data_IF_137444161721
#
_entry.id   IF_137444161721
#
_cell.length_a   1.000
_cell.length_b   1.000
_cell.length_c   1.000
_cell.angle_alpha   90.00
_cell.angle_beta   90.00
_cell.angle_gamma   90.00
#
_symmetry.space_group_name_H-M   'P 1'
#
loop_
_entity.id
_entity.type
_entity.pdbx_description
1 polymer ?
#
# COMPACT_ATOMS: atom_id res chain seq x y z
N UNK A 1 -13.70 -24.89 2.01
CA UNK A 1 -12.72 -25.00 1.79
C UNK A 1 -11.65 -25.89 0.93
N UNK A 2 -11.40 -25.23 -0.45
CA UNK A 2 -11.01 -26.44 -1.43
C UNK A 2 -8.96 -27.36 -0.64
N UNK A 3 -9.35 -28.03 -0.58
CA UNK A 3 -7.79 -28.68 -0.45
C UNK A 3 -6.85 -28.32 -1.46
N UNK A 4 -5.56 -28.07 -1.20
CA UNK A 4 -4.34 -27.70 -2.61
C UNK A 4 -4.28 -29.33 -3.17
N UNK A 5 -4.03 -30.01 -2.44
CA UNK A 5 -3.62 -31.60 -3.38
C UNK A 5 -4.82 -31.73 -4.13
N UNK A 6 -5.91 -31.83 -3.60
CA UNK A 6 -6.64 -33.19 -4.49
C UNK A 6 -7.74 -32.09 -4.79
N UNK A 7 -7.99 -30.94 -4.44
CA UNK A 7 -9.02 -29.84 -4.73
C UNK A 7 -10.58 -29.94 -4.76
N UNK A 8 -11.06 -31.03 -3.86
CA UNK A 8 -12.50 -31.38 -2.83
C UNK A 8 -12.75 -30.14 -1.67
N UNK A 9 -13.65 -29.82 -2.02
CA UNK A 9 -14.04 -28.95 -0.78
C UNK A 9 -14.71 -30.08 -0.07
N UNK A 10 -14.28 -29.43 1.25
CA UNK A 10 -14.34 -29.53 2.57
C UNK A 10 -15.09 -28.56 3.63
N UNK A 11 -15.82 -29.05 3.88
CA UNK A 11 -16.81 -27.85 4.72
C UNK A 11 -16.09 -27.86 6.75
N UNK A 12 -16.75 -27.02 7.05
CA UNK A 12 -16.11 -27.18 8.73
C UNK A 12 -15.83 -28.35 9.60
N UNK A 13 -17.80 -28.73 9.55
CA UNK A 13 -18.00 -30.42 10.18
C UNK A 13 -16.47 -31.30 9.75
N UNK A 14 -16.54 -30.90 8.68
CA UNK A 14 -15.67 -32.02 7.80
C UNK A 14 -14.36 -32.13 8.06
N UNK A 15 -13.89 -30.91 8.33
CA UNK A 15 -12.34 -30.32 8.90
C UNK A 15 -12.60 -30.58 10.43
N UNK A 16 -13.21 -30.60 11.13
CA UNK A 16 -13.48 -30.92 12.32
C UNK A 16 -13.72 -32.52 12.61
N UNK A 17 -14.09 -33.22 12.19
CA UNK A 17 -14.66 -34.81 11.99
C UNK A 17 -13.55 -35.36 11.69
N UNK A 18 -12.71 -35.14 10.81
CA UNK A 18 -11.17 -35.25 10.25
C UNK A 18 -10.03 -34.91 11.05
N UNK A 19 -10.20 -33.68 11.72
CA UNK A 19 -8.78 -33.67 12.67
C UNK A 19 -8.04 -32.43 11.70
N UNK A 20 -8.63 -31.56 11.25
CA UNK A 20 -7.99 -30.73 10.30
C UNK A 20 -7.11 -31.45 9.05
N UNK A 21 -7.46 -32.05 8.48
CA UNK A 21 -7.35 -33.22 7.40
C UNK A 21 -8.54 -32.58 6.44
N UNK A 22 -8.18 -33.20 4.84
CA UNK A 22 -8.81 -33.28 3.83
C UNK A 22 -9.63 -34.45 4.24
N UNK A 23 -10.75 -34.20 4.28
CA UNK A 23 -11.98 -36.10 3.75
C UNK A 23 -11.39 -36.66 2.57
N UNK A 24 -10.72 -36.71 1.51
CA UNK A 24 -10.44 -37.73 0.60
C UNK A 24 -9.23 -37.55 0.88
N UNK A 25 -8.30 -37.32 0.55
CA UNK A 25 -6.80 -37.50 0.58
C UNK A 25 -5.72 -37.26 1.81
N UNK A 26 -6.68 -36.99 3.02
CA UNK A 26 -5.76 -36.84 4.28
C UNK A 26 -4.74 -35.79 4.64
N UNK A 27 -4.75 -35.04 3.47
CA UNK A 27 -3.83 -34.13 3.25
C UNK A 27 -4.21 -32.63 4.40
N UNK A 28 -3.01 -32.52 5.35
CA UNK A 28 -3.59 -31.22 6.62
C UNK A 28 -3.70 -29.89 6.37
N UNK A 29 -4.96 -29.42 6.71
CA UNK A 29 -4.94 -27.73 6.96
C UNK A 29 -4.18 -26.96 7.12
N UNK A 30 -2.93 -26.40 6.62
CA UNK A 30 -2.23 -25.43 7.17
C UNK A 30 -3.30 -23.96 7.83
N UNK A 31 -3.45 -23.52 7.57
CA UNK A 31 -4.61 -22.51 7.86
C UNK A 31 -5.89 -22.89 8.27
N UNK A 32 -6.69 -22.60 9.26
CA UNK A 32 -8.10 -22.72 9.87
C UNK A 32 -8.57 -21.19 10.05
N UNK A 33 -9.21 -21.12 8.93
CA UNK A 33 -9.84 -19.13 9.08
C UNK A 33 -11.25 -19.05 10.45
N UNK A 34 -11.20 -20.43 10.76
CA UNK A 34 -12.09 -20.02 11.89
C UNK A 34 -11.16 -20.10 13.17
N UNK A 35 -10.09 -20.41 13.45
CA UNK A 35 -9.40 -19.93 14.91
C UNK A 35 -8.67 -19.01 14.92
N UNK A 36 -8.59 -18.30 13.49
CA UNK A 36 -7.49 -17.13 13.28
C UNK A 36 -8.50 -15.67 13.97
N UNK A 37 -8.15 -14.79 14.82
CA UNK A 37 -8.97 -14.08 15.04
C UNK A 37 -8.40 -12.61 14.76
N UNK A 38 -7.93 -12.54 13.68
CA UNK A 38 -7.80 -11.19 13.03
C UNK A 38 -6.88 -12.22 11.22
N UNK A 39 -7.66 -11.22 10.09
CA UNK A 39 -6.97 -11.88 8.49
C UNK A 39 -7.16 -13.23 8.26
N UNK A 40 -8.39 -13.35 8.47
CA UNK A 40 -8.54 -14.69 8.18
C UNK A 40 -8.60 -15.41 6.84
N UNK A 41 -7.90 -16.44 5.87
CA UNK A 41 -7.82 -16.80 4.81
C UNK A 41 -7.31 -17.94 4.74
N UNK A 42 -7.41 -19.14 3.98
CA UNK A 42 -6.65 -20.20 3.33
C UNK A 42 -5.76 -20.85 3.25
N UNK A 43 -5.60 -21.98 2.90
CA UNK A 43 -4.57 -22.19 2.22
C UNK A 43 -4.07 -22.27 0.87
N UNK A 44 -5.41 -22.29 -0.20
CA UNK A 44 -5.34 -21.79 -1.33
C UNK A 44 -5.06 -19.99 -1.73
N UNK A 45 -5.32 -19.81 -0.50
CA UNK A 45 -5.49 -18.21 -0.65
C UNK A 45 -4.12 -17.71 -0.32
N UNK A 46 -3.01 -18.58 0.27
CA UNK A 46 -1.74 -18.31 0.96
C UNK A 46 -0.93 -19.01 -0.38
N UNK A 47 -1.47 -19.81 -0.82
CA UNK A 47 -0.86 -20.58 -2.14
C UNK A 47 -0.65 -19.06 -3.36
N UNK A 48 -1.80 -18.97 -3.47
CA UNK A 48 -2.04 -18.11 -4.68
C UNK A 48 -0.87 -16.94 -4.18
N UNK A 49 -0.90 -16.36 -2.85
CA UNK A 49 -0.19 -15.59 -2.96
C UNK A 49 1.58 -15.37 -2.88
N UNK A 50 1.92 -17.07 -2.87
CA UNK A 50 3.07 -17.45 -3.30
C UNK A 50 3.09 -17.53 -4.54
N UNK A 51 2.48 -17.46 -5.57
CA UNK A 51 2.51 -17.47 -6.79
C UNK A 51 2.47 -16.42 -7.34
N UNK A 52 1.78 -15.32 -7.12
CA UNK A 52 1.48 -14.43 -6.98
C UNK A 52 3.17 -13.29 -7.20
N UNK A 53 3.59 -13.75 -5.69
CA UNK A 53 4.87 -12.46 -5.72
C UNK A 53 5.73 -13.10 -6.36
N UNK A 54 5.94 -14.53 -6.34
CA UNK A 54 6.98 -15.31 -7.23
C UNK A 54 7.07 -14.77 -8.80
N UNK A 55 5.71 -14.28 -9.56
CA UNK A 55 5.10 -14.46 -10.21
C UNK A 55 5.63 -15.26 -11.53
N UNK A 56 4.43 -16.82 -10.72
CA UNK A 56 4.90 -17.95 -11.62
C UNK A 56 5.78 -18.41 -11.43
N UNK A 57 6.83 -18.29 -10.01
CA UNK A 57 8.21 -19.06 -10.11
C UNK A 57 9.07 -18.80 -10.86
N UNK A 58 8.73 -17.35 -11.38
CA UNK A 58 10.26 -15.96 -11.90
C UNK A 58 11.08 -15.94 -11.08
N UNK A 59 10.90 -15.03 -9.63
CA UNK A 59 11.42 -13.89 -9.04
C UNK A 59 11.52 -14.71 -7.60
N UNK A 60 12.46 -14.73 -6.97
CA UNK A 60 12.80 -14.91 -5.67
C UNK A 60 12.43 -13.75 -4.59
N UNK A 61 12.09 -14.28 -3.39
CA UNK A 61 11.38 -12.59 -2.57
C UNK A 61 11.78 -13.56 -1.56
N UNK A 62 11.53 -12.87 -0.74
CA UNK A 62 11.69 -12.58 1.23
C UNK A 62 10.31 -12.97 1.71
N UNK A 63 10.75 -13.49 3.41
CA UNK A 63 9.64 -13.69 4.25
C UNK A 63 8.51 -12.37 4.40
N UNK A 64 9.32 -11.46 4.36
CA UNK A 64 8.95 -10.25 4.56
C UNK A 64 8.00 -9.48 3.20
N UNK A 65 8.16 -9.65 2.41
CA UNK A 65 8.22 -9.00 0.91
C UNK A 65 6.41 -9.74 0.82
N UNK A 66 6.84 -11.62 1.31
CA UNK A 66 5.45 -12.28 1.45
C UNK A 66 4.30 -11.71 2.06
N UNK A 67 4.99 -11.27 3.44
CA UNK A 67 3.74 -10.63 4.28
C UNK A 67 3.09 -9.39 3.75
N UNK A 68 4.00 -8.34 3.52
CA UNK A 68 2.97 -7.41 2.69
C UNK A 68 2.73 -7.68 1.86
N UNK A 69 2.59 -8.26 0.72
CA UNK A 69 1.67 -8.93 0.25
C UNK A 69 0.69 -9.52 0.41
N UNK A 70 0.31 -10.40 1.71
CA UNK A 70 -0.39 -11.30 1.90
C UNK A 70 -1.11 -9.97 2.98
N UNK A 71 -0.56 -9.17 3.68
CA UNK A 71 -1.60 -8.18 4.56
C UNK A 71 -1.99 -7.25 3.20
N UNK A 72 -2.02 -6.71 2.65
CA UNK A 72 -2.43 -5.94 1.57
C UNK A 72 -3.64 -6.60 0.51
N UNK A 73 -3.26 -7.51 0.55
CA UNK A 73 -4.15 -8.37 -0.56
C UNK A 73 -5.44 -9.00 0.68
N UNK A 74 -5.23 -9.19 2.02
CA UNK A 74 -6.26 -9.70 3.24
C UNK A 74 -7.01 -8.25 3.24
N UNK A 75 -6.90 -6.93 2.98
CA UNK A 75 -6.64 -5.67 3.49
C UNK A 75 -7.61 -5.41 2.29
N UNK A 76 -7.44 -5.60 1.34
CA UNK A 76 -8.37 -5.40 -0.16
C UNK A 76 -9.78 -6.07 -0.24
N UNK A 77 -9.34 -7.26 0.85
CA UNK A 77 -10.90 -7.80 0.37
C UNK A 77 -12.01 -7.51 1.49
N UNK A 78 -11.98 -6.85 2.30
CA UNK A 78 -13.40 -6.02 3.06
C UNK A 78 -13.96 -4.86 2.80
N UNK A 79 -13.01 -4.29 1.70
CA UNK A 79 -14.03 -3.04 1.15
C UNK A 79 -15.20 -2.91 0.25
N UNK A 80 -14.97 -3.66 -0.98
CA UNK A 80 -16.28 -3.99 -1.25
C UNK A 80 -17.80 -4.42 -0.80
N UNK A 81 -17.35 -5.13 0.15
CA UNK A 81 -18.74 -5.37 1.20
C UNK A 81 -19.31 -3.99 2.07
N UNK A 82 -18.26 -3.78 2.71
CA UNK A 82 -19.03 -2.26 3.51
C UNK A 82 -19.38 -1.14 2.69
N UNK A 83 -18.96 -1.00 1.74
CA UNK A 83 -19.08 -0.08 0.66
C UNK A 83 -20.87 -0.51 0.16
N UNK A 84 -20.96 -1.29 -0.41
CA UNK A 84 -22.61 -2.10 -0.61
C UNK A 84 -23.41 -2.02 0.20
N UNK A 85 -22.50 -2.33 1.50
CA UNK A 85 -24.42 -1.82 2.53
C UNK A 85 -24.33 -0.68 3.14
N UNK A 86 -23.03 0.30 2.81
CA UNK A 86 -23.41 1.99 3.06
C UNK A 86 -24.35 2.74 1.86
N UNK A 87 -24.44 1.75 0.76
CA UNK A 87 -25.00 2.21 -0.41
C UNK A 87 -26.22 1.76 -0.30
N UNK A 88 -26.92 0.62 0.17
CA UNK A 88 -27.76 -0.08 0.36
C UNK A 88 -28.91 0.97 1.64
N UNK A 89 -27.89 0.99 2.68
CA UNK A 89 -28.43 1.76 3.91
C UNK A 89 -28.78 3.53 3.42
N UNK A 90 -27.73 3.94 2.61
CA UNK A 90 -27.96 5.77 2.37
C UNK A 90 -29.52 5.06 1.44
N UNK A 91 -29.30 4.25 0.23
CA UNK A 91 -31.11 4.32 -0.88
C UNK A 91 -31.88 4.15 -0.01
N UNK A 92 -32.55 2.99 1.01
CA UNK A 92 -32.87 3.15 2.02
C UNK A 92 -33.83 3.86 2.64
N UNK A 93 -32.58 4.66 3.49
CA UNK A 93 -32.87 5.80 3.91
C UNK A 93 -33.59 6.51 3.38
N UNK A 94 -33.45 7.25 2.33
CA UNK A 94 -33.81 8.39 1.15
C UNK A 94 -35.49 7.59 0.35
N UNK A 95 -35.36 6.38 0.10
CA UNK A 95 -36.54 6.24 -0.36
C UNK A 95 -38.27 5.68 1.06
N UNK A 96 -37.47 5.56 2.08
CA UNK A 96 -38.13 5.24 3.63
C UNK A 96 -38.84 6.85 3.78
N UNK A 97 -37.84 7.97 4.15
CA UNK A 97 -38.09 8.92 4.54
C UNK A 97 -38.83 9.99 3.27
N UNK A 98 -38.77 9.79 1.98
CA UNK A 98 -39.55 10.14 1.48
C UNK A 98 -41.10 9.73 1.03
N UNK A 99 -41.32 8.40 1.09
CA UNK A 99 -42.63 7.58 1.29
C UNK A 99 -43.53 8.26 2.68
N UNK A 100 -42.72 8.47 4.01
CA UNK A 100 -43.27 8.87 5.14
C UNK A 100 -43.47 10.84 4.99
N UNK A 101 -42.42 10.94 4.25
CA UNK A 101 -42.95 12.05 3.89
C UNK A 101 -44.21 12.55 2.95
N UNK A 102 -44.59 12.09 2.00
CA UNK A 102 -45.69 12.10 1.22
C UNK A 102 -47.22 11.83 1.93
N UNK A 103 -47.33 10.64 2.64
CA UNK A 103 -47.79 10.45 4.04
C UNK A 103 -48.16 11.63 4.48
N UNK A 104 -47.08 12.27 5.51
CA UNK A 104 -47.59 12.85 5.77
C UNK A 104 -47.97 14.56 5.79
N UNK A 105 -47.26 14.75 4.29
CA UNK A 105 -47.94 16.07 3.82
C UNK A 105 -48.92 15.87 3.72
N UNK A 106 -49.67 14.58 2.64
CA UNK A 106 -51.08 14.44 2.59
C UNK A 106 -52.06 14.05 4.00
N UNK A 107 -51.37 14.10 5.22
CA UNK A 107 -52.28 13.96 6.41
C UNK A 107 -52.31 15.23 7.03
N UNK A 108 -51.67 16.07 6.93
CA UNK A 108 -50.94 17.41 7.78
C UNK A 108 -51.53 18.65 6.45
N UNK A 109 -53.23 19.25 6.55
CA UNK A 109 -52.93 20.32 5.52
C UNK A 109 -52.59 21.71 6.73
N UNK A 110 -52.41 21.79 7.68
CA UNK A 110 -51.64 22.62 8.46
C UNK A 110 -50.53 23.16 8.23
N UNK A 111 -49.88 21.76 8.03
CA UNK A 111 -47.92 22.31 7.53
C UNK A 111 -47.81 23.06 6.81
N UNK A 112 -48.74 23.32 5.77
CA UNK A 112 -48.64 23.80 4.30
C UNK A 112 -48.90 25.29 4.53
N UNK A 113 -49.15 25.74 5.99
CA UNK A 113 -49.29 26.80 6.37
C UNK A 113 -47.67 27.82 6.51
N UNK A 114 -46.73 27.27 6.93
CA UNK A 114 -45.43 27.47 7.31
C UNK A 114 -44.57 27.46 6.54
N UNK A 115 -44.78 26.65 5.39
CA UNK A 115 -43.87 26.25 4.18
C UNK A 115 -43.91 25.13 3.22
N UNK A 116 -44.29 25.71 1.78
CA UNK A 116 -44.72 25.17 0.50
C UNK A 116 -43.89 23.51 0.78
N UNK A 117 -45.01 22.49 0.41
CA UNK A 117 -44.95 20.87 0.44
C UNK A 117 -43.49 20.62 0.13
N UNK A 118 -43.08 21.17 -1.52
CA UNK A 118 -41.58 21.03 -1.81
C UNK A 118 -41.25 21.09 -1.02
N UNK A 119 -41.11 22.85 -0.67
CA UNK A 119 -39.71 23.10 -0.08
C UNK A 119 -39.37 21.92 1.57
N UNK A 120 -40.43 21.61 2.14
CA UNK A 120 -40.35 20.77 3.32
C UNK A 120 -39.18 19.44 2.75
N UNK A 121 -39.71 19.00 1.77
CA UNK A 121 -39.38 17.70 0.88
C UNK A 121 -37.45 18.20 1.03
N UNK A 122 -37.39 18.81 -0.10
CA UNK A 122 -36.39 19.09 -0.58
C UNK A 122 -35.25 19.81 1.05
N UNK A 123 -35.85 20.16 2.08
CA UNK A 123 -35.34 20.25 2.94
C UNK A 123 -34.28 19.44 3.82
N UNK A 124 -36.22 18.28 4.33
CA UNK A 124 -35.65 17.30 4.65
C UNK A 124 -34.33 16.34 4.26
N UNK A 125 -34.55 16.22 2.47
CA UNK A 125 -33.63 15.41 1.83
C UNK A 125 -32.07 16.05 2.06
N UNK A 126 -31.48 17.61 2.20
CA UNK A 126 -30.84 18.28 2.71
C UNK A 126 -29.96 17.90 3.59
N UNK A 127 -30.71 17.83 4.65
CA UNK A 127 -30.48 17.59 6.11
C UNK A 127 -29.99 16.25 6.55
N UNK A 128 -30.66 14.98 5.57
CA UNK A 128 -30.23 13.54 5.21
C UNK A 128 -28.69 13.84 4.81
N UNK A 129 -28.44 14.64 3.58
CA UNK A 129 -27.31 14.48 2.92
C UNK A 129 -26.27 15.12 3.82
N UNK A 130 -26.72 16.27 4.58
CA UNK A 130 -26.30 16.77 5.51
C UNK A 130 -25.39 15.95 6.84
N UNK A 131 -26.31 15.34 7.14
CA UNK A 131 -26.37 13.94 8.43
C UNK A 131 -25.31 12.92 7.86
N UNK A 132 -25.20 12.38 6.32
CA UNK A 132 -24.53 11.32 6.44
C UNK A 132 -22.83 11.98 6.26
N UNK A 133 -23.19 12.76 5.59
CA UNK A 133 -21.45 13.68 5.34
C UNK A 133 -20.42 13.84 6.94
N UNK A 134 -21.84 14.35 7.72
CA UNK A 134 -21.07 14.96 9.38
C UNK A 134 -20.85 13.31 9.82
N UNK A 135 -21.76 12.45 9.40
CA UNK A 135 -21.42 11.03 10.48
C UNK A 135 -20.30 10.14 9.72
N UNK A 136 -19.89 10.19 8.50
CA UNK A 136 -18.70 9.78 7.79
C UNK A 136 -17.70 10.63 8.22
N UNK A 137 -17.39 11.95 8.43
CA UNK A 137 -16.54 13.07 9.07
C UNK A 137 -16.32 12.15 10.21
N UNK A 138 -17.48 12.55 11.25
CA UNK A 138 -16.73 12.02 12.87
C UNK A 138 -16.29 10.93 12.93
N UNK A 139 -16.43 9.85 12.18
CA UNK A 139 -16.56 8.47 12.15
C UNK A 139 -14.95 8.24 11.32
N UNK A 140 -14.71 9.21 11.12
CA UNK A 140 -13.12 8.50 10.07
C UNK A 140 -12.38 9.59 11.21
N UNK A 141 -12.79 10.32 11.26
CA UNK A 141 -11.92 12.07 12.60
C UNK A 141 -11.70 11.03 14.42
N UNK A 142 -12.29 10.07 14.50
CA UNK A 142 -12.08 9.42 15.82
C UNK A 142 -10.28 9.20 16.12
N UNK A 143 -10.15 9.43 17.28
CA UNK A 143 -8.75 9.14 17.76
C UNK A 143 -7.93 7.60 17.57
N UNK A 144 -9.17 6.86 17.68
CA UNK A 144 -8.58 5.21 17.46
C UNK A 144 -9.01 4.86 16.05
N UNK A 145 -8.83 5.80 15.17
CA UNK A 145 -8.85 5.29 13.54
C UNK A 145 -8.09 5.30 12.96
N UNK A 146 -7.96 3.97 12.24
CA UNK A 146 -6.59 3.13 12.09
C UNK A 146 -6.10 3.86 10.51
N UNK A 147 -5.15 3.74 9.63
CA UNK A 147 -5.19 4.11 8.43
C UNK A 147 -6.26 3.50 7.71
N UNK A 148 -6.46 2.44 7.51
CA UNK A 148 -7.55 2.26 6.46
C UNK A 148 -9.15 2.47 6.93
N UNK A 149 -9.48 2.67 8.03
CA UNK A 149 -10.84 3.09 8.50
C UNK A 149 -10.56 4.58 7.82
N UNK A 150 -9.70 5.42 7.99
CA UNK A 150 -9.89 6.63 7.63
C UNK A 150 -9.64 6.95 5.99
N UNK A 151 -8.91 6.09 5.21
CA UNK A 151 -8.96 5.78 3.99
C UNK A 151 -10.54 5.24 3.08
N UNK A 152 -10.87 4.50 4.06
CA UNK A 152 -12.30 4.09 3.43
C UNK A 152 -13.23 5.22 3.34
N UNK A 153 -13.15 5.54 4.90
CA UNK A 153 -14.52 6.96 4.77
C UNK A 153 -14.14 7.87 3.75
N UNK A 154 -13.03 8.07 3.81
CA UNK A 154 -12.69 9.27 2.60
C UNK A 154 -13.16 8.91 1.70
N UNK A 155 -12.91 7.82 0.62
CA UNK A 155 -13.30 7.09 -0.33
C UNK A 155 -14.74 7.02 -0.30
N UNK A 156 -15.27 6.93 0.75
CA UNK A 156 -17.30 7.12 0.41
C UNK A 156 -17.40 8.26 0.47
N UNK A 157 -17.09 9.21 1.36
CA UNK A 157 -17.41 11.19 1.26
C UNK A 157 -17.07 11.39 -0.29
N UNK A 158 -15.88 10.95 -1.19
CA UNK A 158 -15.96 11.58 -2.25
C UNK A 158 -16.85 10.53 -3.27
N UNK A 159 -17.18 9.29 -3.07
CA UNK A 159 -17.87 8.93 -3.72
C UNK A 159 -19.58 9.30 -3.40
N UNK A 160 -19.83 9.63 -2.28
CA UNK A 160 -21.14 9.95 -2.15
C UNK A 160 -21.35 11.70 -2.36
N UNK A 161 -20.13 12.53 -2.36
CA UNK A 161 -20.23 14.03 -3.04
C UNK A 161 -19.96 13.90 -4.54
N UNK A 162 -19.42 12.73 -5.48
CA UNK A 162 -19.59 12.61 -6.66
C UNK A 162 -21.32 12.55 -7.18
N UNK A 163 -21.55 11.36 -6.30
CA UNK A 163 -23.02 10.99 -6.28
C UNK A 163 -23.94 11.45 -6.08
N UNK A 164 -23.91 13.13 -4.91
CA UNK A 164 -25.03 14.13 -5.35
C UNK A 164 -24.73 15.18 -6.65
N UNK A 165 -23.63 15.13 -7.11
CA UNK A 165 -23.41 16.51 -8.30
C UNK A 165 -23.99 15.66 -9.50
N UNK A 166 -23.82 14.21 -9.61
CA UNK A 166 -24.21 13.98 -10.50
C UNK A 166 -25.80 13.73 -10.74
N UNK A 167 -26.55 13.37 -9.29
CA UNK A 167 -28.10 12.93 -9.13
C UNK A 167 -28.77 14.58 -9.02
N UNK A 168 -27.88 15.36 -8.16
CA UNK A 168 -28.40 16.64 -8.18
C UNK A 168 -28.62 17.38 -9.63
N UNK A 169 -27.31 16.85 -10.36
CA UNK A 169 -27.53 17.92 -11.44
C UNK A 169 -28.68 17.85 -12.79
N UNK A 170 -28.80 16.11 -12.50
CA UNK A 170 -29.99 15.45 -13.37
C UNK A 170 -31.43 15.83 -12.87
N UNK A 171 -31.64 16.14 -11.37
CA UNK A 171 -32.79 16.53 -10.71
C UNK A 171 -33.17 17.94 -11.53
N UNK A 172 -31.77 18.86 -11.04
CA UNK A 172 -32.05 20.15 -11.56
C UNK A 172 -32.40 20.68 -12.97
N UNK A 173 -31.76 19.79 -13.81
CA UNK A 173 -31.77 19.78 -15.49
C UNK A 173 -32.90 19.54 -15.82
N UNK A 174 -33.75 18.28 -15.46
CA UNK A 174 -34.72 17.54 -15.45
C UNK A 174 -35.95 18.84 -14.66
N UNK A 175 -36.10 19.41 -14.13
CA UNK A 175 -36.86 20.91 -13.32
C UNK A 175 -36.40 21.99 -14.10
N UNK A 176 -35.66 22.21 -14.42
CA UNK A 176 -35.33 22.89 -15.17
C UNK A 176 -35.82 23.03 -17.02
N UNK A 177 -35.49 22.01 -17.38
CA UNK A 177 -36.29 22.05 -18.66
C UNK A 177 -37.72 22.03 -18.58
N UNK A 178 -38.21 21.50 -17.56
CA UNK A 178 -40.04 21.44 -17.35
C UNK A 178 -41.05 22.94 -16.84
N UNK A 179 -39.81 23.95 -16.89
CA UNK A 179 -39.25 25.30 -16.36
C UNK A 179 -39.84 26.25 -17.64
N UNK A 180 -38.83 25.71 -18.53
CA UNK A 180 -38.55 26.57 -19.95
C UNK A 180 -39.65 25.97 -21.44
N UNK A 181 -39.84 25.12 -21.30
CA UNK A 181 -40.90 24.63 -21.59
C UNK A 181 -42.29 25.07 -21.64
N UNK A 182 -42.75 25.66 -20.08
CA UNK A 182 -44.00 26.03 -19.76
C UNK A 182 -43.93 28.08 -19.47
N UNK A 183 -43.04 28.68 -19.43
CA UNK A 183 -42.79 29.70 -19.80
C UNK A 183 -43.75 30.97 -18.84
N UNK A 184 -43.77 30.28 -17.65
CA UNK A 184 -44.17 30.89 -16.20
C UNK A 184 -42.93 31.01 -15.09
N UNK A 185 -42.25 32.56 -15.46
CA UNK A 185 -41.03 32.68 -14.55
C UNK A 185 -42.11 32.30 -12.68
N UNK A 186 -42.17 31.43 -12.21
CA UNK A 186 -42.55 31.35 -11.31
C UNK A 186 -42.22 31.05 -9.92
N UNK A 187 -42.02 30.84 -8.34
CA UNK A 187 -41.40 30.10 -7.36
C UNK A 187 -40.73 28.86 -7.62
N UNK A 188 -41.09 27.80 -8.94
CA UNK A 188 -40.59 26.69 -9.16
C UNK A 188 -38.92 26.78 -9.63
N UNK A 189 -38.49 28.38 -10.62
CA UNK A 189 -37.60 28.51 -11.01
C UNK A 189 -36.57 28.44 -9.61
N UNK A 190 -36.85 29.36 -9.15
CA UNK A 190 -36.26 30.14 -7.55
C UNK A 190 -35.91 28.76 -6.46
N UNK A 191 -36.90 27.54 -6.81
CA UNK A 191 -36.72 26.42 -5.59
C UNK A 191 -35.92 25.49 -6.75
N UNK A 192 -35.80 25.80 -7.91
CA UNK A 192 -35.04 24.76 -9.00
C UNK A 192 -33.36 25.02 -8.94
N UNK A 193 -32.64 26.51 -8.73
CA UNK A 193 -32.10 26.77 -9.13
C UNK A 193 -31.51 26.96 -7.47
N UNK A 194 -32.04 26.81 -6.37
CA UNK A 194 -31.82 26.75 -5.24
C UNK A 194 -31.38 25.47 -5.24
N UNK A 195 -31.88 24.01 -5.53
CA UNK A 195 -31.97 22.88 -5.40
C UNK A 195 -30.22 22.40 -6.15
N UNK A 196 -30.10 23.34 -6.96
CA UNK A 196 -28.72 22.56 -7.84
C UNK A 196 -27.45 23.99 -7.15
N UNK A 197 -27.64 24.66 -6.54
CA UNK A 197 -27.19 25.23 -5.45
C UNK A 197 -26.36 24.44 -4.22
N UNK A 198 -27.62 24.02 -3.97
CA UNK A 198 -27.46 23.37 -2.42
C UNK A 198 -26.60 22.03 -2.52
N UNK A 199 -27.31 21.28 -3.76
CA UNK A 199 -26.57 20.05 -3.80
C UNK A 199 -25.03 20.03 -4.56
N UNK A 200 -24.98 21.50 -5.61
CA UNK A 200 -23.54 21.13 -5.95
C UNK A 200 -22.59 22.04 -4.62
N UNK A 201 -23.08 22.66 -3.66
CA UNK A 201 -22.51 23.27 -2.95
C UNK A 201 -21.98 22.16 -1.71
N UNK A 202 -23.16 20.96 -1.46
CA UNK A 202 -22.98 19.80 -0.66
C UNK A 202 -22.04 18.72 -1.56
N UNK A 203 -21.97 18.31 -2.34
CA UNK A 203 -20.98 17.43 -3.21
C UNK A 203 -19.79 17.91 -3.50
N UNK A 204 -19.79 19.16 -3.49
CA UNK A 204 -17.94 19.70 -3.32
C UNK A 204 -17.42 20.04 -2.29
N UNK A 205 -18.69 20.46 -0.65
CA UNK A 205 -18.26 20.05 0.26
C UNK A 205 -17.91 18.19 0.68
N UNK A 206 -18.41 17.64 0.16
CA UNK A 206 -18.20 16.28 0.81
C UNK A 206 -16.77 15.34 0.25
N UNK A 207 -16.66 16.06 -1.00
CA UNK A 207 -15.43 15.74 -1.62
C UNK A 207 -14.02 16.23 -1.33
N UNK A 208 -14.14 17.59 -0.94
CA UNK A 208 -13.35 18.06 -0.19
C UNK A 208 -13.03 18.14 1.30
N UNK A 209 -13.99 17.63 1.78
CA UNK A 209 -13.23 16.48 2.90
C UNK A 209 -12.94 15.12 3.07
N UNK A 210 -13.39 14.58 1.81
CA UNK A 210 -12.62 13.22 1.45
C UNK A 210 -11.61 13.59 0.92
N UNK A 211 -11.27 14.22 0.49
CA UNK A 211 -9.63 15.03 0.28
C UNK A 211 -8.90 14.97 1.94
N UNK A 212 -9.63 15.94 2.44
CA UNK A 212 -8.89 16.28 3.67
C UNK A 212 -8.83 14.97 4.36
N UNK A 213 -9.21 14.22 4.64
CA UNK A 213 -9.34 13.09 5.33
C UNK A 213 -8.50 11.86 4.74
N UNK A 214 -8.19 12.43 3.50
CA UNK A 214 -6.98 11.65 2.15
C UNK A 214 -5.91 11.75 3.05
N UNK A 215 -5.60 12.98 3.22
CA UNK A 215 -4.25 13.71 3.60
C UNK A 215 -3.92 13.53 4.78
N UNK A 216 -4.87 13.15 5.34
CA UNK A 216 -4.71 12.83 7.22
C UNK A 216 -4.23 11.72 7.26
N UNK A 217 -5.03 10.55 6.74
CA UNK A 217 -4.88 9.32 6.82
C UNK A 217 -3.50 9.00 6.72
N UNK A 218 -2.88 9.86 5.45
CA UNK A 218 -1.50 9.64 4.97
C UNK A 218 0.11 9.32 6.27
N UNK A 219 -1.06 10.30 7.35
CA UNK A 219 -0.02 10.83 8.29
C UNK A 219 -0.16 9.56 9.36
N UNK A 220 -0.80 8.47 9.34
CA UNK A 220 -1.09 7.49 10.30
C UNK A 220 -0.39 5.94 9.63
N UNK A 221 0.58 5.55 10.81
CA UNK A 221 1.34 4.19 10.40
C UNK A 221 0.05 2.84 9.86
N UNK A 222 0.76 2.50 9.29
CA UNK A 222 -0.08 0.82 8.82
C UNK A 222 0.72 0.04 10.24
N UNK A 223 -0.41 -0.65 10.61
CA UNK A 223 0.03 -1.56 11.47
C UNK A 223 -0.66 -3.05 10.71
N UNK A 224 -0.38 -4.30 10.11
CA UNK A 224 0.25 -5.21 10.22
C UNK A 224 -1.68 -6.00 10.87
N UNK A 225 -2.40 -6.69 9.65
CA UNK A 225 -3.42 -7.53 10.44
C UNK A 225 -2.84 -9.02 11.20
N UNK A 226 -1.78 -9.45 10.45
CA UNK A 226 -1.17 -10.64 11.24
C UNK A 226 0.18 -10.17 11.49
N UNK A 227 0.62 -10.38 12.97
CA UNK A 227 1.58 -9.88 13.48
C UNK A 227 2.83 -10.40 12.58
N UNK A 228 4.24 -10.08 12.28
CA UNK A 228 5.57 -10.58 12.03
C UNK A 228 5.90 -12.39 12.06
N UNK A 229 5.89 -12.67 13.93
CA UNK A 229 6.01 -13.83 14.22
C UNK A 229 4.88 -14.64 13.80
N UNK A 230 3.27 -14.05 13.94
CA UNK A 230 2.42 -15.11 13.36
C UNK A 230 2.57 -15.38 11.64
N UNK A 231 2.84 -14.60 10.87
CA UNK A 231 3.43 -15.45 9.43
C UNK A 231 4.45 -15.86 9.50
N UNK A 232 5.32 -15.79 10.33
CA UNK A 232 6.91 -16.57 10.49
C UNK A 232 6.35 -17.85 11.11
N UNK A 233 5.32 -17.97 11.73
CA UNK A 233 5.13 -19.52 12.32
C UNK A 233 4.61 -20.24 11.44
N UNK A 234 3.57 -19.31 11.18
CA UNK A 234 2.30 -20.15 9.45
C UNK A 234 3.09 -20.11 8.41
N UNK A 235 4.42 -19.62 7.49
CA UNK A 235 5.34 -19.88 6.96
C UNK A 235 5.93 -21.14 7.13
N UNK A 236 6.85 -21.36 8.29
CA UNK A 236 7.20 -22.25 8.73
C UNK A 236 6.12 -23.83 9.00
N UNK A 237 5.23 -23.80 9.44
CA UNK A 237 4.07 -25.09 9.31
C UNK A 237 3.71 -25.21 7.75
N UNK A 238 3.37 -24.40 6.95
CA UNK A 238 3.30 -24.48 5.14
C UNK A 238 5.02 -25.29 4.96
N UNK A 239 5.59 -24.83 5.15
CA UNK A 239 6.82 -25.48 4.93
C UNK A 239 6.79 -27.10 5.54
N UNK A 240 7.00 -27.02 6.67
CA UNK A 240 6.54 -28.23 7.16
C UNK A 240 5.79 -29.70 6.32
N UNK A 241 4.77 -28.88 6.26
CA UNK A 241 3.16 -29.50 5.91
C UNK A 241 3.63 -29.77 3.88
N UNK A 242 3.70 -28.54 3.16
CA UNK A 242 3.53 -28.69 1.69
C UNK A 242 5.46 -29.11 0.98
N UNK A 243 6.04 -29.34 1.51
CA UNK A 243 7.45 -28.89 1.54
C UNK A 243 8.28 -27.77 1.62
N UNK A 244 9.22 -27.34 0.84
CA UNK A 244 10.08 -25.82 0.83
C UNK A 244 9.13 -25.03 -0.67
N UNK A 245 9.69 -23.89 -0.31
CA UNK A 245 8.90 -22.92 -1.75
C UNK A 245 9.93 -22.40 -2.39
N UNK A 246 10.55 -23.01 -3.48
CA UNK A 246 11.50 -22.64 -4.17
C UNK A 246 12.18 -21.29 -4.50
N UNK A 247 11.29 -20.46 -4.07
CA UNK A 247 11.45 -18.68 -4.84
C UNK A 247 11.31 -18.08 -3.39
N UNK A 248 11.64 -18.70 -2.02
CA UNK A 248 11.33 -18.13 -0.53
C UNK A 248 13.07 -18.12 -0.53
N UNK A 249 13.11 -16.81 -0.37
CA UNK A 249 15.23 -16.75 0.26
C UNK A 249 14.95 -17.20 1.86
N UNK A 250 15.90 -17.93 2.35
CA UNK A 250 16.20 -18.15 3.32
C UNK A 250 16.48 -16.72 4.13
N UNK A 251 16.72 -16.63 5.60
CA UNK A 251 17.66 -15.54 5.96
C UNK A 251 19.02 -15.76 5.64
N UNK A 252 19.25 -14.19 5.74
CA UNK A 252 20.88 -14.29 5.24
C UNK A 252 22.28 -14.90 6.05
N UNK A 253 21.57 -15.29 7.23
CA UNK A 253 22.59 -15.93 8.49
C UNK A 253 22.72 -17.63 8.03
N UNK A 254 21.41 -18.04 7.28
CA UNK A 254 21.27 -19.30 7.11
C UNK A 254 21.65 -19.83 5.66
N UNK A 255 21.55 -18.78 4.64
CA UNK A 255 22.12 -18.78 3.77
C UNK A 255 23.89 -18.59 3.41
N UNK A 256 24.33 -18.34 4.21
CA UNK A 256 25.66 -17.92 4.48
C UNK A 256 26.55 -19.71 4.96
N UNK A 257 25.60 -20.05 5.16
CA UNK A 257 26.21 -21.46 5.40
C UNK A 257 25.73 -22.98 4.39
N UNK A 258 25.12 -22.44 3.62
CA UNK A 258 24.47 -23.25 2.48
C UNK A 258 25.54 -22.94 0.87
N UNK A 259 25.92 -21.77 0.85
CA UNK A 259 26.33 -21.15 -0.76
C UNK A 259 28.07 -20.70 -0.40
N UNK A 260 28.64 -21.95 -1.13
CA UNK A 260 29.96 -21.81 -1.82
C UNK A 260 29.94 -20.83 -2.68
N UNK A 261 29.58 -19.39 -2.81
CA UNK A 261 30.17 -18.77 -4.11
C UNK A 261 31.38 -18.97 -4.23
N UNK A 262 31.46 -19.65 -5.90
CA UNK A 262 32.32 -20.35 -6.40
C UNK A 262 33.29 -18.90 -6.93
N UNK A 263 34.71 -19.12 -6.10
CA UNK A 263 35.97 -18.53 -6.84
C UNK A 263 35.81 -17.84 -8.09
N UNK A 264 34.98 -18.35 -9.15
CA UNK A 264 34.82 -17.54 -10.42
C UNK A 264 34.54 -16.20 -10.39
N UNK A 265 34.48 -15.57 -9.19
CA UNK A 265 34.08 -13.95 -9.30
C UNK A 265 35.45 -13.38 -8.86
N UNK A 266 36.54 -13.93 -8.74
CA UNK A 266 37.68 -13.22 -9.00
C UNK A 266 37.99 -12.57 -10.37
N UNK A 267 37.81 -12.76 -11.41
CA UNK A 267 38.08 -12.52 -12.62
C UNK A 267 37.31 -11.62 -13.05
N UNK A 268 36.12 -11.06 -12.37
CA UNK A 268 35.41 -10.02 -12.76
C UNK A 268 35.64 -8.71 -12.49
N UNK A 269 36.03 -7.63 -13.29
CA UNK A 269 36.11 -6.19 -13.18
C UNK A 269 34.46 -5.26 -13.47
N UNK A 270 34.64 -5.27 -11.89
CA UNK A 270 33.32 -4.29 -11.76
C UNK A 270 33.46 -2.71 -12.13
N UNK A 271 32.59 -1.81 -13.20
CA UNK A 271 32.30 -0.90 -13.26
C UNK A 271 31.20 -0.59 -11.66
N UNK A 272 30.50 -1.01 -11.56
CA UNK A 272 28.93 -0.57 -10.56
C UNK A 272 29.00 -1.59 -9.36
N UNK A 273 28.91 -0.85 -8.24
CA UNK A 273 28.78 -1.40 -6.82
C UNK A 273 27.19 -1.16 -6.53
N UNK A 274 26.64 -2.10 -5.70
CA UNK A 274 24.85 -1.34 -5.17
C UNK A 274 25.73 -1.90 -3.84
N UNK A 275 25.63 -0.60 -2.74
CA UNK A 275 25.63 -0.91 -1.34
C UNK A 275 24.28 -1.12 -0.61
N UNK A 276 23.59 -2.26 0.08
CA UNK A 276 22.37 -2.27 0.21
C UNK A 276 22.41 -1.94 2.21
N UNK A 277 21.52 -1.48 2.60
CA UNK A 277 21.33 -1.33 4.27
C UNK A 277 21.32 -2.72 4.57
N UNK A 278 20.61 -3.50 3.90
CA UNK A 278 20.11 -4.68 4.73
C UNK A 278 20.61 -5.78 3.76
N UNK A 279 21.51 -7.05 4.76
CA UNK A 279 21.79 -7.99 3.63
C UNK A 279 20.83 -8.89 3.09
N UNK A 280 19.06 -8.75 3.69
CA UNK A 280 18.29 -9.58 2.97
C UNK A 280 18.19 -8.66 1.41
N UNK A 281 18.55 -7.54 1.26
CA UNK A 281 18.32 -6.95 0.06
C UNK A 281 19.27 -7.26 -0.61
N UNK A 282 20.85 -7.29 0.21
CA UNK A 282 21.23 -7.71 -1.33
C UNK A 282 21.96 -9.18 -1.77
N UNK A 283 21.07 -9.78 -0.83
CA UNK A 283 20.97 -11.43 -1.55
C UNK A 283 19.97 -11.62 -2.16
N UNK A 284 18.48 -10.59 -1.65
CA UNK A 284 17.58 -10.66 -2.86
C UNK A 284 17.70 -10.32 -3.82
N UNK A 285 18.69 -9.15 -4.82
CA UNK A 285 19.41 -8.83 -6.09
C UNK A 285 20.27 -10.21 -6.26
N UNK A 286 21.23 -10.41 -5.79
CA UNK A 286 21.97 -11.48 -6.02
C UNK A 286 21.06 -12.48 -6.43
N UNK A 287 19.95 -13.28 -5.02
CA UNK A 287 19.47 -14.07 -5.95
C UNK A 287 18.53 -14.14 -7.53
N UNK A 288 18.14 -12.69 -7.83
CA UNK A 288 17.21 -12.32 -8.62
C UNK A 288 18.38 -11.92 -10.31
N UNK A 289 19.35 -12.40 -9.82
CA UNK A 289 21.00 -12.66 -10.94
C UNK A 289 21.17 -11.01 -11.41
N UNK A 290 21.14 -9.92 -10.70
CA UNK A 290 21.05 -8.48 -10.58
C UNK A 290 22.51 -8.16 -10.87
N UNK A 291 23.41 -8.73 -9.98
CA UNK A 291 24.82 -8.78 -10.39
C UNK A 291 25.04 -8.97 -11.62
N UNK A 292 25.13 -10.16 -12.24
CA UNK A 292 25.10 -10.41 -13.84
C UNK A 292 24.58 -9.69 -15.06
N UNK A 293 23.20 -9.50 -14.78
CA UNK A 293 22.65 -8.60 -15.56
C UNK A 293 22.65 -7.10 -15.95
N UNK A 294 23.43 -6.63 -14.79
CA UNK A 294 24.08 -5.09 -14.70
C UNK A 294 25.89 -5.05 -15.04
N UNK A 295 26.19 -6.10 -15.13
CA UNK A 295 28.01 -6.03 -14.28
C UNK A 295 28.28 -5.49 -12.74
N UNK A 296 27.45 -5.72 -11.93
CA UNK A 296 27.77 -4.53 -10.56
C UNK A 296 28.08 -5.48 -9.89
N UNK A 297 28.99 -5.45 -8.72
CA UNK A 297 29.13 -6.19 -7.19
C UNK A 297 27.86 -5.47 -6.58
N UNK A 298 27.12 -5.92 -5.32
CA UNK A 298 26.27 -6.16 -4.57
C UNK A 298 26.79 -6.64 -3.13
N UNK A 299 26.78 -5.64 -2.56
CA UNK A 299 27.30 -5.65 -1.04
C UNK A 299 25.93 -5.23 -0.48
N UNK A 300 25.89 -5.62 0.88
CA UNK A 300 25.50 -5.07 2.33
C UNK A 300 26.46 -4.37 3.50
N UNK A 301 25.89 -3.34 4.35
CA UNK A 301 27.10 -2.54 4.76
C UNK A 301 26.68 -3.42 6.75
N UNK A 302 25.85 -4.60 6.24
CA UNK A 302 26.68 -5.92 7.46
C UNK A 302 27.30 -6.78 7.47
N UNK A 303 28.33 -6.29 6.11
CA UNK A 303 29.26 -7.26 5.28
C UNK A 303 28.62 -8.84 4.58
N UNK A 304 27.52 -8.38 4.27
CA UNK A 304 27.15 -9.81 3.45
C UNK A 304 27.57 -9.33 1.69
N UNK A 305 28.11 -10.25 0.96
CA UNK A 305 27.99 -11.91 1.05
C UNK A 305 29.09 -12.25 2.14
N UNK A 306 29.37 -13.34 3.30
CA UNK A 306 30.28 -12.93 4.02
C UNK A 306 31.36 -13.27 3.50
N UNK A 307 31.48 -14.44 3.08
CA UNK A 307 32.78 -15.57 2.01
C UNK A 307 33.78 -14.13 1.21
N UNK A 308 33.51 -13.54 0.91
CA UNK A 308 33.72 -12.42 -0.48
C UNK A 308 33.84 -11.00 -0.47
N UNK A 309 33.61 -10.63 1.04
CA UNK A 309 33.16 -9.23 0.65
C UNK A 309 33.99 -8.11 0.65
N UNK A 310 35.23 -8.92 1.86
CA UNK A 310 36.23 -8.28 2.11
C UNK A 310 37.68 -7.97 0.89
N UNK A 311 37.49 -9.05 0.14
CA UNK A 311 38.07 -8.81 -1.20
C UNK A 311 37.32 -8.56 -2.29
N UNK A 312 36.17 -8.26 -2.22
CA UNK A 312 35.09 -7.34 -3.36
C UNK A 312 35.41 -5.94 -3.30
N UNK A 313 35.36 -5.91 -1.60
CA UNK A 313 35.46 -4.23 -1.65
C UNK A 313 36.82 -4.09 -1.41
N UNK A 314 38.26 -4.76 -1.35
CA UNK A 314 39.63 -4.02 -1.63
C UNK A 314 39.52 -4.48 -3.58
N UNK A 315 38.76 -4.90 -4.23
CA UNK A 315 38.91 -4.53 -5.69
C UNK A 315 38.32 -3.62 -6.22
N UNK A 316 36.92 -3.25 -5.26
CA UNK A 316 36.50 -1.86 -5.75
C UNK A 316 36.78 -0.56 -5.48
N UNK A 317 37.64 -0.86 -4.16
CA UNK A 317 38.50 0.75 -4.02
C UNK A 317 39.44 0.72 -4.99
N UNK A 318 40.09 -0.04 -5.58
CA UNK A 318 41.24 -0.12 -6.33
C UNK A 318 40.86 0.85 -7.92
N UNK A 319 39.66 0.55 -7.77
CA UNK A 319 38.76 1.33 -9.21
C UNK A 319 38.52 2.65 -8.95
N UNK A 320 38.86 3.70 -9.85
CA UNK A 320 39.09 4.96 -10.41
C UNK A 320 38.35 5.34 -10.44
N UNK A 321 37.08 4.88 -11.44
CA UNK A 321 36.02 5.04 -12.28
C UNK A 321 34.67 4.48 -11.84
N UNK A 322 34.94 4.00 -10.75
CA UNK A 322 33.73 3.10 -9.59
C UNK A 322 32.51 3.74 -9.30
N UNK A 323 31.74 3.46 -9.80
CA UNK A 323 30.09 4.15 -9.61
C UNK A 323 29.76 3.37 -8.25
N UNK A 324 29.20 3.90 -7.35
CA UNK A 324 28.28 3.10 -5.98
C UNK A 324 27.21 3.70 -6.23
N UNK A 325 26.05 2.67 -5.82
CA UNK A 325 25.02 2.88 -5.56
C UNK A 325 24.62 2.34 -3.92
N UNK A 326 23.98 3.90 -3.83
CA UNK A 326 23.48 3.45 -1.74
C UNK A 326 21.96 2.81 -2.19
N UNK A 327 22.08 1.56 -1.79
CA UNK A 327 19.96 1.22 -1.94
C UNK A 327 19.98 1.03 -0.36
N UNK A 328 18.81 2.15 0.13
CA UNK A 328 17.96 1.89 1.39
C UNK A 328 16.89 2.42 1.54
N UNK A 329 16.40 1.80 2.32
CA UNK A 329 15.31 2.29 3.19
C UNK A 329 14.49 4.05 3.38
N UNK A 330 13.21 4.13 3.20
CA UNK A 330 13.24 5.41 4.27
C UNK A 330 13.14 5.33 5.78
N UNK A 331 14.46 5.25 6.07
CA UNK A 331 14.69 5.22 7.54
C UNK A 331 16.07 6.35 7.47
N UNK A 332 15.80 6.24 9.00
CA UNK A 332 17.13 7.64 9.55
C UNK A 332 18.30 6.74 9.54
N UNK A 333 18.29 5.72 9.55
CA UNK A 333 19.58 4.54 9.12
C UNK A 333 20.08 4.68 7.24
N UNK A 334 19.17 4.42 6.71
CA UNK A 334 18.96 4.63 5.17
C UNK A 334 19.55 6.13 4.61
N UNK A 335 18.85 7.19 5.22
CA UNK A 335 19.20 8.64 4.09
C UNK A 335 20.74 8.62 4.70
N UNK A 336 21.36 8.01 6.00
CA UNK A 336 23.12 8.75 6.22
C UNK A 336 23.64 7.64 5.66
N UNK A 337 23.42 6.79 4.69
CA UNK A 337 24.03 6.05 3.52
C UNK A 337 24.86 6.48 3.29
N UNK A 338 24.37 7.02 2.02
CA UNK A 338 25.12 7.66 1.54
C UNK A 338 26.42 8.37 1.91
N UNK A 339 25.80 9.26 2.27
CA UNK A 339 26.88 9.57 2.95
C UNK A 339 27.92 9.47 3.96
N UNK A 340 27.61 7.87 4.79
CA UNK A 340 28.71 6.66 5.05
C UNK A 340 29.23 6.65 4.11
N UNK A 341 29.18 6.40 3.36
CA UNK A 341 29.75 5.47 2.12
C UNK A 341 30.66 6.35 1.32
N UNK A 342 30.53 7.88 1.44
CA UNK A 342 31.33 9.32 0.91
C UNK A 342 32.43 9.37 1.81
N UNK A 343 32.23 9.14 3.07
CA UNK A 343 33.40 9.48 4.60
C UNK A 343 33.78 9.02 5.10
N UNK A 344 33.47 7.09 5.28
CA UNK A 344 33.68 6.53 6.07
C UNK A 344 35.34 5.88 5.30
N UNK A 345 36.07 5.81 6.81
CA UNK A 345 37.72 4.82 6.04
C UNK A 345 37.24 3.29 5.67
N UNK A 346 36.26 3.12 6.07
CA UNK A 346 35.47 1.54 5.49
C UNK A 346 35.12 1.40 4.32
N UNK A 347 34.79 2.52 3.67
CA UNK A 347 34.07 2.19 2.32
C UNK A 347 34.96 3.32 1.46
N UNK A 348 34.62 4.21 0.88
CA UNK A 348 35.21 4.76 0.12
C UNK A 348 35.80 6.18 -0.12
N UNK A 349 35.92 6.55 1.31
CA UNK A 349 36.87 7.75 1.83
C UNK A 349 38.13 8.07 1.29
N UNK A 350 38.22 8.51 0.66
CA UNK A 350 39.37 9.18 -0.09
C UNK A 350 39.82 8.41 -1.58
N UNK A 351 39.13 7.83 -1.93
CA UNK A 351 39.06 7.18 -3.34
C UNK A 351 37.83 8.21 -4.50
N UNK A 352 38.16 7.92 -5.93
CA UNK A 352 37.51 8.46 -6.45
C UNK A 352 36.39 7.93 -6.92
N UNK A 353 35.63 7.19 -6.30
CA UNK A 353 34.27 6.70 -6.46
C UNK A 353 33.64 8.04 -6.65
N UNK A 354 32.39 7.64 -7.40
CA UNK A 354 31.26 8.42 -7.42
C UNK A 354 30.09 7.95 -6.82
N UNK A 355 29.50 8.20 -5.63
CA UNK A 355 28.64 7.60 -4.86
C UNK A 355 26.99 8.30 -4.95
N UNK A 356 26.23 7.53 -5.56
CA UNK A 356 24.73 7.89 -6.08
C UNK A 356 23.47 7.13 -5.01
N UNK A 357 23.16 8.36 -4.35
CA UNK A 357 21.60 7.81 -3.78
C UNK A 357 21.04 7.34 -4.53
N UNK A 358 20.10 6.07 -4.38
CA UNK A 358 19.14 4.81 -4.77
C UNK A 358 18.09 4.47 -4.20
N UNK A 359 18.29 5.05 -2.69
CA UNK A 359 17.49 4.49 -2.01
C UNK A 359 15.90 5.19 -1.89
N UNK A 360 14.99 4.67 -0.94
CA UNK A 360 13.59 5.73 -0.50
C UNK A 360 14.17 6.84 0.17
N UNK A 361 13.77 7.99 -0.72
CA UNK A 361 13.86 8.74 0.93
C UNK A 361 12.82 9.45 1.36
N UNK A 362 12.55 9.92 2.38
CA UNK A 362 11.30 10.47 3.15
C UNK A 362 10.24 11.27 2.62
N UNK A 363 10.94 12.03 1.46
CA UNK A 363 10.12 13.08 0.79
C UNK A 363 9.41 12.50 -0.61
N UNK A 364 9.56 11.62 -0.70
CA UNK A 364 9.12 10.31 -1.85
C UNK A 364 8.11 9.76 -0.86
N UNK A 365 8.53 9.04 0.07
CA UNK A 365 7.47 8.07 1.29
C UNK A 365 6.42 9.41 1.45
N UNK A 366 6.61 10.88 1.88
CA UNK A 366 5.49 11.69 2.15
C UNK A 366 4.76 12.09 0.98
N UNK A 367 5.30 12.32 -0.12
CA UNK A 367 4.28 12.43 -1.32
C UNK A 367 3.26 10.73 -1.45
N UNK A 368 3.35 9.57 -1.55
CA UNK A 368 2.98 8.73 -1.63
C UNK A 368 2.51 7.88 -0.26
N UNK A 369 1.16 8.58 -0.03
CA UNK A 369 -0.24 8.03 1.23
C UNK A 369 -0.07 6.37 1.00
N UNK A 370 0.21 5.73 0.04
CA UNK A 370 0.08 4.21 -0.11
C UNK A 370 1.03 3.40 0.35
N UNK A 371 2.52 3.68 0.49
CA UNK A 371 3.68 3.49 1.09
C UNK A 371 3.29 3.15 2.46
N UNK A 372 3.62 1.27 2.57
CA UNK A 372 3.47 0.72 3.94
C UNK A 372 4.59 1.30 5.01
N UNK A 373 3.86 2.78 6.00
CA UNK A 373 4.61 3.24 6.93
C UNK A 373 4.31 2.48 8.27
N UNK A 374 5.75 2.37 8.48
CA UNK A 374 5.95 2.01 10.17
C UNK A 374 6.17 3.00 10.76
N UNK A 375 5.69 2.89 11.99
CA UNK A 375 6.23 3.65 13.16
C UNK A 375 7.20 3.49 13.92
N UNK A 376 8.03 3.45 14.74
CA UNK A 376 9.11 2.72 15.94
C UNK A 376 9.79 3.60 16.79
N UNK A 377 9.26 3.62 18.15
CA UNK A 377 10.27 4.75 19.04
C UNK A 377 12.31 4.39 18.63
N UNK A 378 12.64 3.28 18.52
CA UNK A 378 13.59 2.91 17.86
C UNK A 378 13.69 3.42 16.79
N UNK A 379 13.42 4.13 15.77
CA UNK A 379 14.02 4.87 14.75
C UNK A 379 13.66 6.58 14.91
N UNK A 380 12.81 6.89 15.87
CA UNK A 380 12.88 8.00 16.45
C UNK A 380 13.91 8.55 17.10
N UNK A 381 14.52 7.55 17.74
CA UNK A 381 15.75 7.88 18.64
C UNK A 381 17.23 8.08 17.80
N UNK A 382 17.17 6.85 17.09
CA UNK A 382 17.86 7.13 15.49
C UNK A 382 17.48 8.31 14.86
N UNK A 383 16.86 8.92 14.46
CA UNK A 383 16.71 10.05 14.06
C UNK A 383 17.32 11.51 14.61
N UNK A 384 17.39 11.55 15.53
CA UNK A 384 17.84 12.25 16.51
C UNK A 384 19.72 12.08 16.42
N UNK A 385 20.20 11.06 16.36
CA UNK A 385 21.31 11.12 16.14
C UNK A 385 22.21 11.62 14.79
N UNK A 386 21.19 11.31 13.87
CA UNK A 386 21.67 11.89 12.41
C UNK A 386 22.65 12.82 12.74
N UNK A 387 23.32 12.93 11.79
CA UNK A 387 24.78 14.02 11.85
C UNK A 387 24.44 15.25 11.23
N UNK A 388 24.94 16.19 11.89
CA UNK A 388 24.58 17.40 10.86
C UNK A 388 24.31 17.70 9.43
N UNK A 389 25.66 16.86 8.73
CA UNK A 389 25.33 17.06 6.89
C UNK A 389 24.65 16.41 6.59
N UNK A 390 23.84 15.19 6.95
CA UNK A 390 22.68 14.47 6.54
C UNK A 390 21.58 15.39 6.95
N UNK A 391 21.31 16.07 8.02
CA UNK A 391 20.34 16.30 8.59
C UNK A 391 20.43 17.84 7.59
N UNK A 392 21.23 18.61 7.17
CA UNK A 392 21.07 19.38 6.09
C UNK A 392 20.22 19.43 5.00
N UNK A 393 20.80 18.15 4.53
CA UNK A 393 20.10 17.85 3.04
C UNK A 393 18.48 17.49 2.95
N UNK A 394 17.86 17.15 4.20
CA UNK A 394 16.85 16.85 4.43
C UNK A 394 15.69 18.00 4.98
N UNK A 395 14.77 17.66 4.16
CA UNK A 395 13.27 19.23 4.62
C UNK A 395 13.12 19.53 5.73
N UNK A 396 12.35 20.00 6.25
CA UNK A 396 11.83 20.42 7.77
C UNK A 396 10.45 18.99 7.62
N UNK A 397 10.06 19.24 6.76
CA UNK A 397 9.15 18.02 7.01
C UNK A 397 9.40 16.51 6.68
N UNK A 398 10.68 16.30 6.47
CA UNK A 398 11.27 14.97 6.42
C UNK A 398 12.24 14.38 7.35
N UNK A 399 12.34 15.87 8.09
CA UNK A 399 13.13 15.73 9.37
C UNK A 399 12.02 15.27 10.74
N UNK A 400 10.99 15.54 10.57
CA UNK A 400 9.88 15.36 11.28
C UNK A 400 9.47 14.26 10.94
N UNK A 401 8.96 13.94 10.05
CA UNK A 401 8.43 12.42 9.76
C UNK A 401 9.90 11.68 10.28
N UNK A 402 11.29 11.85 9.89
CA UNK A 402 11.71 10.83 10.72
C UNK A 402 11.85 10.83 12.15
N UNK A 403 11.79 12.35 12.98
CA UNK A 403 11.88 12.69 14.34
C UNK A 403 10.42 12.01 14.42
N UNK A 404 9.20 11.83 14.35
CA UNK A 404 8.08 11.13 14.34
C UNK A 404 8.57 9.15 14.18
N UNK A 405 9.74 8.83 13.64
CA UNK A 405 9.95 7.53 13.72
C UNK A 405 9.15 6.77 12.58
N UNK A 406 9.24 7.22 11.86
CA UNK A 406 8.24 6.77 10.41
C UNK A 406 9.52 6.32 10.09
N UNK A 407 9.02 5.11 9.21
CA UNK A 407 10.15 4.59 8.03
C UNK A 407 9.35 3.58 6.87
N UNK A 408 9.86 3.56 5.95
CA UNK A 408 8.91 2.49 5.09
C UNK A 408 11.00 1.54 4.35
N UNK A 409 10.11 0.28 4.37
CA UNK A 409 11.18 -0.65 3.90
C UNK A 409 11.18 -1.04 2.70
N UNK A 410 11.94 -1.20 1.70
CA UNK A 410 12.19 -1.69 0.21
C UNK A 410 11.59 -2.61 0.35
N UNK A 411 11.32 -3.92 1.26
CA UNK A 411 10.90 -5.09 0.93
C UNK A 411 9.48 -5.30 1.42
N UNK A 412 8.76 -3.60 1.12
CA UNK A 412 7.23 -3.59 1.30
C UNK A 412 6.72 -3.23 -0.76
N UNK A 413 7.91 -3.48 -1.33
CA UNK A 413 7.59 -3.55 -3.02
C UNK A 413 7.64 -4.77 -3.46
N UNK A 414 7.21 -5.24 -4.37
CA UNK A 414 7.22 -6.55 -4.72
C UNK A 414 8.64 -6.71 -5.51
N UNK A 415 8.81 -7.88 -5.39
CA UNK A 415 10.23 -8.15 -6.42
C UNK A 415 10.19 -8.15 -7.62
N UNK A 416 9.46 -7.74 -8.51
CA UNK A 416 9.33 -7.24 -9.82
C UNK A 416 9.45 -6.10 -9.85
N UNK A 417 8.69 -5.27 -9.22
CA UNK A 417 8.71 -3.93 -9.21
C UNK A 417 10.03 -3.30 -8.33
N UNK A 418 10.46 -4.07 -7.23
CA UNK A 418 11.68 -3.33 -7.11
C UNK A 418 13.28 -3.88 -7.69
N UNK A 419 13.18 -4.54 -8.46
CA UNK A 419 14.00 -4.43 -9.70
C UNK A 419 13.93 -3.73 -10.87
N UNK A 420 12.77 -3.54 -11.41
CA UNK A 420 12.57 -2.30 -11.93
C UNK A 420 13.04 -0.98 -11.63
N UNK A 421 12.55 -0.54 -10.56
CA UNK A 421 12.81 0.73 -9.73
C UNK A 421 14.29 0.78 -9.55
N UNK A 422 15.31 -0.46 -9.20
CA UNK A 422 16.56 -0.49 -9.36
C UNK A 422 17.39 -0.55 -10.30
N UNK A 423 16.78 -1.14 -11.60
CA UNK A 423 17.38 -0.83 -13.01
C UNK A 423 17.24 0.22 -13.69
N UNK A 424 16.11 0.61 -13.17
CA UNK A 424 15.91 2.51 -13.97
C UNK A 424 16.62 2.90 -13.64
N UNK A 425 16.93 3.33 -11.83
CA UNK A 425 18.18 3.87 -11.56
C UNK A 425 19.43 3.97 -12.02
N UNK A 426 19.76 2.91 -12.23
CA UNK A 426 21.49 2.80 -12.61
C UNK A 426 21.23 3.48 -13.98
N UNK A 427 20.37 3.23 -14.70
CA UNK A 427 19.95 3.44 -16.07
C UNK A 427 20.02 4.87 -16.04
N UNK A 428 19.46 5.71 -15.48
CA UNK A 428 19.23 7.12 -15.17
C UNK A 428 20.62 7.84 -14.73
N UNK A 429 21.55 7.00 -13.79
CA UNK A 429 22.62 7.65 -13.61
C UNK A 429 23.63 7.63 -14.21
N UNK A 430 23.80 6.85 -15.60
CA UNK A 430 24.20 6.79 -16.79
C UNK A 430 23.96 8.60 -17.47
N UNK A 431 23.01 9.07 -17.25
CA UNK A 431 22.77 10.31 -18.29
C UNK A 431 23.62 11.79 -17.69
N UNK A 432 24.28 12.37 -18.17
CA UNK A 432 24.95 13.65 -17.91
C UNK A 432 23.81 14.76 -18.05
N UNK A 433 24.24 15.21 -16.58
CA UNK A 433 23.07 16.71 -16.01
C UNK A 433 22.18 15.77 -15.22
N UNK A 434 21.30 14.95 -14.77
CA UNK A 434 20.75 14.86 -13.89
C UNK A 434 20.86 13.88 -12.48
N UNK A 435 20.84 15.27 -10.90
CA UNK A 435 21.52 14.95 -10.04
C UNK A 435 20.55 14.08 -9.17
N UNK A 436 19.27 14.58 -9.55
CA UNK A 436 18.08 14.10 -9.25
C UNK A 436 17.36 12.85 -9.28
N UNK A 437 17.81 11.68 -8.20
CA UNK A 437 17.67 10.27 -7.94
C UNK A 437 15.95 10.55 -7.88
N UNK A 438 15.60 11.64 -7.77
CA UNK A 438 13.87 11.61 -7.06
C UNK A 438 12.69 11.40 -8.10
N UNK A 439 13.03 11.13 -9.60
CA UNK A 439 11.70 11.09 -10.46
C UNK A 439 11.85 9.78 -10.57
N UNK A 440 13.20 8.54 -9.96
CA UNK A 440 12.93 7.52 -10.27
C UNK A 440 11.50 6.00 -9.82
N UNK A 441 11.86 6.48 -8.53
CA UNK A 441 9.99 6.29 -7.44
C UNK A 441 8.98 6.80 -7.99
N UNK A 442 9.15 8.14 -7.80
CA UNK A 442 7.70 8.62 -8.47
C UNK A 442 7.42 8.22 -10.03
N UNK A 443 7.91 7.94 -10.87
CA UNK A 443 7.60 7.29 -11.91
C UNK A 443 7.41 6.26 -11.96
N UNK A 444 8.17 5.12 -10.88
CA UNK A 444 7.05 3.37 -10.50
C UNK A 444 6.30 3.77 -9.95
N UNK A 445 5.72 4.69 -9.05
CA UNK A 445 4.53 4.90 -8.31
C UNK A 445 3.16 5.13 -9.25
N UNK A 446 3.59 6.16 -10.36
CA UNK A 446 2.29 6.44 -10.87
C UNK A 446 1.87 5.10 -11.90
N UNK A 447 2.69 4.26 -12.53
CA UNK A 447 2.17 2.44 -13.32
C UNK A 447 1.75 1.76 -12.29
N UNK A 448 1.64 1.74 -10.94
CA UNK A 448 0.95 0.34 -10.23
C UNK A 448 -0.93 0.37 -10.48
N UNK A 449 -1.24 1.24 -10.65
CA UNK A 449 -2.85 0.90 -10.40
C UNK A 449 -2.93 -0.23 -11.23
N UNK A 450 -2.88 -0.49 -12.34
CA UNK A 450 -3.10 -0.52 -13.55
C UNK A 450 -3.06 -2.26 -13.60
N UNK A 451 -1.50 -2.29 -12.85
CA UNK A 451 -0.80 -3.49 -13.29
C UNK A 451 -1.32 -4.59 -11.77
N UNK A 452 -1.98 -3.67 -10.49
CA UNK A 452 -2.44 -4.22 -9.77
C UNK A 452 -4.41 -4.79 -10.02
N UNK A 453 -4.76 -4.01 -10.63
CA UNK A 453 -6.19 -4.57 -11.23
C UNK A 453 -6.11 -5.63 -11.87
N UNK A 454 -5.56 -6.20 -12.86
CA UNK A 454 -5.12 -6.97 -13.79
C UNK A 454 -5.10 -8.45 -12.43
N UNK A 455 -4.37 -8.32 -11.50
CA UNK A 455 -3.67 -9.56 -11.03
C UNK A 455 -5.14 -9.42 -9.90
N UNK A 456 -5.83 -9.03 -9.39
CA UNK A 456 -6.98 -8.98 -8.48
C UNK A 456 -8.17 -9.59 -9.35
N UNK A 457 -8.57 -8.80 -10.55
CA UNK A 457 -9.70 -9.93 -11.53
C UNK A 457 -9.18 -11.48 -11.15
N UNK A 458 -7.90 -12.20 -11.57
CA UNK A 458 -7.03 -13.52 -11.83
C UNK A 458 -7.66 -14.09 -10.85
N UNK A 459 -7.71 -13.36 -9.55
CA UNK A 459 -8.08 -14.39 -7.76
C UNK A 459 -9.22 -14.20 -7.92
N UNK A 460 -10.04 -13.69 -8.15
CA UNK A 460 -11.54 -13.82 -7.93
C UNK A 460 -12.35 -15.12 -7.68
N UNK A 461 -12.15 -16.14 -8.25
CA UNK A 461 -12.12 -17.21 -8.78
C UNK A 461 -11.84 -18.70 -7.66
N UNK A 462 -10.71 -17.60 -6.72
CA UNK A 462 -10.32 -18.42 -5.59
C UNK A 462 -10.81 -18.67 -4.15
N UNK A 463 -12.13 -18.21 -3.88
CA UNK A 463 -12.82 -18.06 -2.94
C UNK A 463 -14.08 -19.21 -3.27
N UNK A 464 -13.92 -20.71 -2.81
CA UNK A 464 -15.01 -21.15 -2.22
C UNK A 464 -15.59 -21.08 -1.24
#
# INVERSE_FOLDING_TARGET
MRCIKCNEDNTFSDRKTYSGQCKKCRHPFVFEPQKMSKGRFTDRFFANTIALISVERTFFFTSKQLLYLLDKRLKSKSIPVLFSWFLILYFMLHIFVNIILEDVVLLNQDLSFFLPDEVFIILTNVLIEIGFIVCLFLFSGSTQSTYRKRQLTARMLNLLGGWILVFGSVVSSGLLNSIFLHREIDLKYFNSLGLFATTTTLGILSISLGIIQLKRAGKIPHSFLISYKQAQDGLNRWIQINGSIEKLLLSPHEAGKLTSISAEMNHYSFDRAIVCESAAMAQFLIANNFHVEYNCAILSISGYPQNIFDTVLQMLRRNSALQVYALHDASPYGVALADRLRTSPQWFAGSTATVYDLGLSPGQALKNPQLFRQQSTKFAQQARQLIPAVRQQLSAEELDWLNAGYCVELESFTPRRLLKIVSQGIAWSCRPGNDNGFNIWMAAFNNDDSEWQGMYRASEDSFG
#
